data_IF_929723312271
#
_entry.id   IF_929723312271
#
_cell.length_a   1.000
_cell.length_b   1.000
_cell.length_c   1.000
_cell.angle_alpha   90.00
_cell.angle_beta   90.00
_cell.angle_gamma   90.00
#
_symmetry.space_group_name_H-M   'P 1'
#
loop_
_entity.id
_entity.type
_entity.pdbx_description
1 polymer ?
#
# COMPACT_ATOMS: atom_id res chain seq x y z
N UNK A 1 15.40 -7.61 -8.08
CA UNK A 1 13.87 -7.69 -8.58
C UNK A 1 13.55 -6.08 -8.41
N UNK A 2 12.38 -5.21 -9.09
CA UNK A 2 12.17 -4.33 -8.46
C UNK A 2 10.37 -4.37 -8.67
N UNK A 3 9.79 -3.48 -7.45
CA UNK A 3 8.97 -3.31 -6.81
C UNK A 3 7.87 -2.50 -6.99
N UNK A 4 6.68 -2.26 -7.30
CA UNK A 4 5.64 -0.80 -7.21
C UNK A 4 5.19 -1.19 -5.97
N UNK A 5 5.20 -0.11 -5.37
CA UNK A 5 4.23 0.15 -4.20
C UNK A 5 2.83 0.61 -4.08
N UNK A 6 1.78 -0.28 -3.38
CA UNK A 6 0.62 -0.19 -3.40
C UNK A 6 -0.05 0.19 -1.79
N UNK A 7 -1.00 0.78 -1.86
CA UNK A 7 -1.23 1.50 -0.51
C UNK A 7 -2.68 1.24 -0.32
N UNK A 8 -2.91 0.61 0.78
CA UNK A 8 -4.81 -0.02 1.33
C UNK A 8 -4.70 1.35 2.35
N UNK A 9 -5.65 1.78 2.42
CA UNK A 9 -5.87 2.55 3.40
C UNK A 9 -7.09 1.77 3.83
N UNK A 10 -7.06 1.43 5.45
CA UNK A 10 -7.34 1.25 6.28
C UNK A 10 -8.72 1.43 7.16
N UNK A 11 -9.64 1.38 7.54
CA UNK A 11 -10.96 1.68 8.71
C UNK A 11 -9.35 2.14 10.16
N UNK A 12 -9.65 2.80 10.68
CA UNK A 12 -9.44 3.24 12.25
C UNK A 12 -9.72 1.82 13.06
N UNK A 13 -10.37 1.20 12.98
CA UNK A 13 -11.42 0.54 13.82
C UNK A 13 -10.76 -1.36 13.22
N UNK A 14 -10.19 -1.11 11.75
CA UNK A 14 -9.72 -2.57 11.03
C UNK A 14 -8.49 -2.89 11.74
N UNK A 15 -8.26 -4.30 12.09
CA UNK A 15 -7.04 -4.34 12.13
C UNK A 15 -6.24 -4.72 11.04
N UNK A 16 -4.52 -4.64 11.30
CA UNK A 16 -3.89 -4.52 9.69
C UNK A 16 -3.88 -5.61 8.88
N UNK A 17 -4.21 -6.69 9.89
CA UNK A 17 -4.23 -8.08 9.39
C UNK A 17 -5.36 -8.53 8.09
N UNK A 18 -6.64 -7.64 8.97
CA UNK A 18 -7.71 -7.88 7.87
C UNK A 18 -7.93 -6.93 6.59
N UNK A 19 -7.01 -6.04 6.79
CA UNK A 19 -7.15 -5.15 5.71
C UNK A 19 -6.42 -5.26 4.89
N UNK A 20 -7.13 -6.05 3.34
CA UNK A 20 -7.07 -6.90 2.33
C UNK A 20 -7.62 -6.04 1.29
N UNK A 21 -7.46 -6.84 -0.26
CA UNK A 21 -7.79 -6.68 -0.94
C UNK A 21 -9.02 -5.40 -1.45
N UNK A 22 -10.50 -6.65 -0.85
CA UNK A 22 -11.78 -6.55 -1.12
C UNK A 22 -12.12 -5.60 0.85
N UNK A 23 -11.42 -5.30 1.52
CA UNK A 23 -11.78 -4.48 2.42
C UNK A 23 -11.49 -3.19 3.20
N UNK A 24 -10.39 -2.85 2.46
CA UNK A 24 -9.61 -2.04 2.17
C UNK A 24 -10.44 -0.57 1.64
N UNK A 25 -10.69 0.59 2.11
CA UNK A 25 -11.45 1.68 1.89
C UNK A 25 -10.97 2.45 0.64
N UNK A 26 -9.99 2.50 0.88
CA UNK A 26 -9.19 3.02 -0.55
C UNK A 26 -7.68 2.63 -0.92
N UNK A 27 -7.28 2.73 -2.40
CA UNK A 27 -6.20 2.07 -2.78
C UNK A 27 -5.65 3.17 -3.48
N UNK A 28 -4.05 3.04 -3.49
CA UNK A 28 -3.43 3.97 -4.11
C UNK A 28 -1.92 3.46 -4.66
N UNK A 29 -1.80 3.94 -5.70
CA UNK A 29 0.01 3.38 -6.47
C UNK A 29 0.77 4.17 -6.31
N UNK A 30 1.83 3.89 -5.82
CA UNK A 30 2.94 4.72 -5.64
C UNK A 30 3.58 4.86 -6.90
N UNK A 31 3.88 5.88 -7.51
CA UNK A 31 4.66 6.00 -8.64
C UNK A 31 6.25 5.37 -8.44
N UNK A 32 6.82 4.81 -9.44
CA UNK A 32 7.56 4.43 -9.66
C UNK A 32 8.53 2.71 -9.05
N UNK A 33 9.83 2.17 -9.34
CA UNK A 33 10.23 0.94 -9.28
C UNK A 33 11.23 1.10 -8.26
N UNK A 34 11.11 0.23 -7.25
CA UNK A 34 12.61 0.13 -6.54
C UNK A 34 12.88 -1.40 -5.64
N UNK A 35 13.85 -1.39 -5.30
CA UNK A 35 14.16 -2.41 -4.36
C UNK A 35 13.29 -2.87 -3.64
N UNK A 36 12.76 -3.69 -2.66
CA UNK A 36 11.83 -4.34 -1.79
C UNK A 36 12.17 -3.30 -0.37
N UNK A 37 13.54 -2.79 0.07
CA UNK A 37 13.62 -2.00 1.45
C UNK A 37 12.98 -0.14 0.59
N UNK A 38 13.68 0.02 -0.35
CA UNK A 38 13.16 1.31 -0.93
C UNK A 38 11.41 1.36 -1.21
N UNK A 39 10.93 0.34 -1.65
CA UNK A 39 9.81 0.53 -2.06
C UNK A 39 8.69 0.81 -0.41
N UNK A 40 8.94 -0.15 0.51
CA UNK A 40 8.33 0.14 1.43
C UNK A 40 7.98 1.53 1.87
N UNK A 41 9.78 2.36 2.33
CA UNK A 41 9.64 3.55 2.76
C UNK A 41 9.04 4.66 1.83
N UNK A 42 9.29 4.26 0.65
CA UNK A 42 8.91 4.97 -0.69
C UNK A 42 7.12 4.84 -0.57
N UNK A 43 6.69 4.03 0.12
CA UNK A 43 4.98 3.65 -0.14
C UNK A 43 4.34 4.20 1.44
N UNK A 44 5.16 4.43 2.44
CA UNK A 44 4.69 5.16 3.38
C UNK A 44 4.95 6.66 3.49
N UNK A 45 6.17 7.17 2.63
CA UNK A 45 6.45 8.52 2.15
C UNK A 45 4.87 8.44 1.14
N UNK A 46 4.57 8.49 0.35
CA UNK A 46 3.62 8.32 -0.93
C UNK A 46 2.22 8.27 0.25
N UNK A 47 2.04 7.51 1.22
CA UNK A 47 1.07 7.74 1.76
C UNK A 47 0.41 9.10 2.94
N UNK A 48 1.51 8.96 3.34
CA UNK A 48 1.70 10.30 4.16
C UNK A 48 1.44 11.76 3.16
N UNK A 49 1.97 12.06 2.29
CA UNK A 49 1.55 13.38 1.22
C UNK A 49 0.44 13.37 -0.04
N UNK A 50 -0.08 12.06 0.42
CA UNK A 50 -1.32 11.81 -0.51
C UNK A 50 -2.43 12.64 -0.51
N UNK A 51 -2.74 13.37 0.77
CA UNK A 51 -3.76 13.81 0.99
C UNK A 51 -5.26 12.92 1.10
N UNK A 52 -5.25 11.73 1.03
CA UNK A 52 -5.91 10.45 0.72
C UNK A 52 -6.20 10.05 2.55
N UNK A 53 -5.37 9.62 3.09
CA UNK A 53 -4.62 9.32 4.20
C UNK A 53 -5.29 10.27 5.51
N UNK A 54 -6.70 9.84 6.15
CA UNK A 54 -7.03 10.83 7.42
C UNK A 54 -6.52 10.74 8.47
N UNK A 55 -6.50 11.25 9.40
CA UNK A 55 -6.10 11.16 11.02
C UNK A 55 -6.91 9.96 11.43
N UNK A 56 -6.68 8.76 12.00
CA UNK A 56 -6.50 7.76 12.50
C UNK A 56 -7.21 6.29 11.55
N UNK A 57 -7.15 6.92 10.30
CA UNK A 57 -6.59 5.75 9.23
C UNK A 57 -5.17 4.46 9.50
N UNK A 58 -5.44 3.56 9.21
CA UNK A 58 -3.94 2.90 9.14
C UNK A 58 -3.94 2.36 7.98
N UNK A 59 -2.90 2.80 7.25
CA UNK A 59 -1.99 2.58 5.97
C UNK A 59 -1.31 1.19 6.00
N UNK A 60 -1.17 0.25 4.89
CA UNK A 60 -0.63 -1.03 4.36
C UNK A 60 -0.09 -0.73 3.01
N UNK A 61 1.30 -1.20 3.33
CA UNK A 61 2.09 -0.97 2.19
C UNK A 61 2.19 -2.11 1.28
N UNK A 62 2.00 -2.79 0.15
CA UNK A 62 2.20 -4.15 -0.43
C UNK A 62 3.11 -3.35 -1.73
N UNK A 63 4.49 -4.06 -1.23
CA UNK A 63 5.60 -4.27 -2.58
C UNK A 63 5.49 -5.17 -3.20
N UNK A 64 4.45 -5.34 -4.60
CA UNK A 64 4.76 -5.99 -5.73
C UNK A 64 5.04 -6.72 -6.73
N UNK A 65 6.01 -7.50 -7.33
CA UNK A 65 6.88 -7.59 -8.24
C UNK A 65 5.71 -7.24 -9.82
N UNK A 66 6.17 -7.39 -10.75
CA UNK A 66 5.60 -7.32 -12.29
C UNK A 66 4.88 -8.36 -11.92
N UNK A 67 5.49 -9.80 -11.94
CA UNK A 67 5.16 -10.93 -12.03
C UNK A 67 4.06 -11.28 -10.95
N UNK A 68 3.67 -10.95 -9.75
CA UNK A 68 2.59 -11.15 -9.12
C UNK A 68 1.41 -9.83 -9.10
N UNK A 69 1.62 -9.72 -10.12
CA UNK A 69 0.21 -8.36 -10.83
C UNK A 69 -1.15 -9.44 -11.17
N UNK A 70 -0.46 -10.60 -11.89
CA UNK A 70 -1.45 -11.56 -12.20
C UNK A 70 -2.13 -12.46 -11.11
N UNK A 71 -1.68 -12.44 -10.20
CA UNK A 71 -2.32 -13.32 -9.08
C UNK A 71 -2.98 -12.58 -7.94
N UNK A 72 -4.32 -12.49 -8.05
CA UNK A 72 -5.09 -11.70 -6.50
C UNK A 72 -4.74 -12.52 -5.84
N UNK A 73 -3.64 -11.77 -4.36
CA UNK A 73 -3.14 -12.42 -3.30
C UNK A 73 -3.51 -11.05 -2.06
#
# INVERSE_FOLDING_TARGET
MLYTAYVAVCLATMPVQDCNRDTAVDWMVAPGHYDLAHCMVHGQRFASTSGIVRDGDTVKVYCKAPDQFRSAG
#
